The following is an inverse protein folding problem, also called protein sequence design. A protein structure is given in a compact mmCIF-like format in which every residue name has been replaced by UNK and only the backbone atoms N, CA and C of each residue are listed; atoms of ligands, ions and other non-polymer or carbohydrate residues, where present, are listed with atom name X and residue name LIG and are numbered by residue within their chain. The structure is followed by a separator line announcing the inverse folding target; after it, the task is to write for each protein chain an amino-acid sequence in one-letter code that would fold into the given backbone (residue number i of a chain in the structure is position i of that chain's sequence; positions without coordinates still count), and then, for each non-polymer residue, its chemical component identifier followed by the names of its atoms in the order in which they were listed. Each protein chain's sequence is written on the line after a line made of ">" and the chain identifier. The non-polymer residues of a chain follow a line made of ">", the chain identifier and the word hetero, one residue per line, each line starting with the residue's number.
data_IF_244821903569
#
_entry.id   IF_244821903569
#
_cell.length_a   1.000
_cell.length_b   1.000
_cell.length_c   1.000
_cell.angle_alpha   90.00
_cell.angle_beta   90.00
_cell.angle_gamma   90.00
#
_symmetry.space_group_name_H-M   'P 1'
#
loop_
_entity.id
_entity.type
_entity.pdbx_description
1 polymer ?
#
# COMPACT_ATOMS: atom_id res chain seq x y z
N UNK A 1 14.98 28.02 32.33
CA UNK A 1 15.34 27.34 30.93
C UNK A 1 14.89 26.10 30.86
N UNK A 2 14.23 25.81 30.14
CA UNK A 2 13.88 24.37 30.13
C UNK A 2 14.36 24.33 28.19
N UNK A 3 15.46 23.19 28.22
CA UNK A 3 16.24 22.72 27.24
C UNK A 3 14.75 22.41 26.25
N UNK A 4 14.83 22.72 25.24
CA UNK A 4 13.76 22.03 24.28
C UNK A 4 14.78 20.38 23.74
N UNK A 5 14.53 19.72 24.32
CA UNK A 5 15.53 18.02 23.66
C UNK A 5 15.22 18.27 21.97
N UNK A 6 16.00 18.65 21.34
CA UNK A 6 15.51 18.44 19.39
C UNK A 6 15.67 16.71 19.64
N UNK A 7 14.27 16.10 19.21
CA UNK A 7 14.35 14.54 19.09
C UNK A 7 15.29 14.27 18.35
N UNK A 8 16.04 13.21 18.24
CA UNK A 8 16.91 12.45 17.32
C UNK A 8 16.62 12.25 15.74
N UNK A 9 15.47 12.65 15.50
CA UNK A 9 14.33 12.27 14.71
C UNK A 9 14.85 13.43 13.71
N UNK A 10 15.81 13.44 12.61
CA UNK A 10 15.76 14.43 11.59
C UNK A 10 14.29 14.92 10.81
N UNK A 11 14.26 16.62 11.01
CA UNK A 11 13.10 17.00 10.66
C UNK A 11 12.66 16.45 8.77
N UNK A 12 14.09 15.89 8.15
CA UNK A 12 13.53 15.53 6.91
C UNK A 12 13.14 14.10 6.93
N UNK A 13 13.31 13.20 7.85
CA UNK A 13 12.65 11.42 8.25
C UNK A 13 11.31 11.85 8.33
N UNK A 14 10.67 12.65 9.33
CA UNK A 14 9.60 13.06 9.86
C UNK A 14 8.57 13.65 8.31
N UNK A 15 9.38 14.73 7.52
CA UNK A 15 8.74 14.84 5.84
C UNK A 15 8.72 13.71 5.40
N UNK A 16 9.86 12.93 4.91
CA UNK A 16 9.80 11.72 4.34
C UNK A 16 9.03 10.76 4.80
N UNK A 17 8.45 10.32 5.95
CA UNK A 17 7.10 9.19 6.74
C UNK A 17 5.84 10.21 6.42
N UNK A 18 6.32 11.14 6.50
CA UNK A 18 5.03 12.15 6.47
C UNK A 18 3.92 12.40 5.25
N UNK A 19 4.86 12.25 4.31
CA UNK A 19 4.44 13.11 3.11
C UNK A 19 3.09 12.13 2.31
N UNK A 20 3.35 10.61 2.25
CA UNK A 20 2.47 10.05 1.70
C UNK A 20 1.21 9.88 2.27
N UNK A 21 1.27 10.28 3.37
CA UNK A 21 0.07 10.34 4.81
C UNK A 21 -0.88 12.13 4.62
N UNK A 22 -0.18 12.49 4.66
CA UNK A 22 -0.28 14.24 5.23
C UNK A 22 0.29 15.28 4.02
N UNK A 23 0.55 14.90 2.66
CA UNK A 23 0.70 16.17 1.80
C UNK A 23 -0.82 16.26 0.53
N UNK A 24 -1.20 17.44 0.57
CA UNK A 24 -1.64 18.02 -0.43
C UNK A 24 -2.38 16.98 -1.52
N UNK A 25 -0.84 16.22 -2.19
CA UNK A 25 -0.99 15.66 -3.16
C UNK A 25 -1.66 14.31 -3.13
N UNK A 26 -1.23 13.86 -1.81
CA UNK A 26 -2.16 12.56 -1.60
C UNK A 26 -3.41 12.72 -1.03
N UNK A 27 -3.95 14.17 -0.39
CA UNK A 27 -5.69 14.10 0.00
C UNK A 27 -6.73 14.00 -0.96
N UNK A 28 -6.67 12.56 -1.22
CA UNK A 28 -8.01 12.35 -1.56
C UNK A 28 -9.33 13.33 -1.85
N UNK A 29 -9.51 13.14 -0.11
CA UNK A 29 -11.07 14.06 0.11
C UNK A 29 -10.96 15.13 -1.06
N UNK A 30 -10.15 16.27 -0.34
CA UNK A 30 -9.79 17.34 -1.01
C UNK A 30 -10.10 17.76 -2.44
N UNK A 31 -9.23 16.95 -3.37
CA UNK A 31 -9.04 16.83 -4.36
C UNK A 31 -10.12 16.40 -5.47
N UNK A 32 -10.84 16.85 -6.20
CA UNK A 32 -11.37 16.81 -7.28
C UNK A 32 -11.17 15.30 -8.01
N UNK A 33 -10.19 15.10 -8.80
CA UNK A 33 -9.65 13.64 -8.81
C UNK A 33 -8.47 13.08 -7.75
N UNK A 34 -9.06 11.77 -7.42
CA UNK A 34 -8.54 11.38 -6.93
C UNK A 34 -8.28 9.64 -7.22
N UNK A 35 -7.06 8.89 -6.45
CA UNK A 35 -7.39 7.04 -7.31
C UNK A 35 -7.17 6.81 -5.58
N UNK A 36 -7.94 5.94 -5.35
CA UNK A 36 -7.60 4.63 -4.00
C UNK A 36 -7.92 3.35 -4.11
N UNK A 37 -6.79 2.37 -3.78
CA UNK A 37 -6.66 1.40 -3.98
C UNK A 37 -6.88 0.44 -2.65
N UNK A 38 -8.04 -0.55 -2.45
CA UNK A 38 -8.40 -1.40 -1.44
C UNK A 38 -8.45 -2.40 -2.27
N UNK A 39 -8.08 -3.44 -0.98
CA UNK A 39 -8.46 -5.13 -0.98
C UNK A 39 -9.80 -5.09 -1.25
N UNK A 40 -9.90 -6.18 -2.24
CA UNK A 40 -11.17 -6.33 -3.21
C UNK A 40 -12.05 -7.97 -1.91
N UNK A 41 -13.03 -8.10 -1.98
CA UNK A 41 -13.78 -9.20 -0.76
C UNK A 41 -13.28 -10.17 -1.16
N UNK A 42 -12.99 -10.80 -2.23
CA UNK A 42 -13.00 -12.28 -2.67
C UNK A 42 -10.99 -12.33 -2.98
N UNK A 43 -11.03 -11.56 -2.54
CA UNK A 43 -9.17 -11.73 -3.02
C UNK A 43 -8.73 -11.03 -4.13
N UNK A 44 -7.95 -10.28 -4.26
CA UNK A 44 -7.74 -9.17 -5.16
C UNK A 44 -7.83 -7.86 -4.52
N UNK A 45 -7.54 -6.22 -5.90
CA UNK A 45 -7.40 -5.07 -5.79
C UNK A 45 -8.57 -4.68 -6.27
N UNK A 46 -9.33 -3.47 -5.73
CA UNK A 46 -10.08 -2.94 -6.15
C UNK A 46 -9.62 -0.99 -6.49
N UNK A 47 -9.55 -1.04 -7.82
CA UNK A 47 -9.13 0.67 -7.71
C UNK A 47 -10.50 1.77 -7.62
N UNK A 48 -10.66 2.67 -6.73
CA UNK A 48 -11.83 3.38 -6.67
C UNK A 48 -11.23 5.02 -7.71
N UNK A 49 -12.09 5.56 -8.38
CA UNK A 49 -11.25 6.72 -9.15
C UNK A 49 -12.67 7.88 -8.75
N UNK A 50 -12.62 9.01 -8.78
CA UNK A 50 -13.37 10.23 -8.62
C UNK A 50 -13.79 10.49 -10.03
N UNK A 51 -15.76 10.91 -10.08
CA UNK A 51 -15.78 11.08 -11.33
C UNK A 51 -15.94 12.91 -11.08
N UNK A 52 -15.19 13.37 -11.77
CA UNK A 52 -15.20 15.07 -12.26
C UNK A 52 -16.71 15.45 -12.31
N UNK A 53 -17.59 14.87 -12.94
CA UNK A 53 -18.85 15.33 -13.25
C UNK A 53 -19.91 15.60 -12.23
N UNK A 54 -19.58 14.65 -11.18
CA UNK A 54 -20.43 14.34 -9.80
C UNK A 54 -19.71 14.82 -8.66
N UNK A 55 -19.16 15.95 -8.50
CA UNK A 55 -18.65 16.56 -7.83
C UNK A 55 -19.67 16.05 -6.56
N UNK A 56 -21.04 16.90 -6.20
CA UNK A 56 -21.57 17.46 -5.29
C UNK A 56 -22.39 16.03 -4.84
N UNK A 57 -22.59 15.09 -5.63
CA UNK A 57 -23.24 13.65 -5.53
C UNK A 57 -22.26 12.55 -5.05
N UNK A 58 -22.17 12.42 -4.16
CA UNK A 58 -21.18 11.54 -3.23
C UNK A 58 -21.17 10.14 -3.89
N UNK A 59 -22.50 9.24 -3.93
CA UNK A 59 -22.97 8.17 -4.26
C UNK A 59 -22.74 7.92 -5.45
N UNK A 60 -22.46 9.05 -6.72
CA UNK A 60 -22.17 8.99 -8.19
C UNK A 60 -21.32 9.06 -8.34
N UNK A 61 -20.25 9.98 -7.58
CA UNK A 61 -19.01 10.45 -8.00
C UNK A 61 -18.29 8.94 -7.70
N UNK A 62 -18.13 7.72 -7.25
CA UNK A 62 -17.12 6.79 -7.59
C UNK A 62 -17.39 6.13 -8.64
N UNK A 63 -15.95 5.90 -9.23
CA UNK A 63 -16.13 4.92 -10.36
C UNK A 63 -14.98 3.92 -9.88
N UNK A 64 -15.57 1.86 -9.32
CA UNK A 64 -15.27 1.46 -9.04
C UNK A 64 -14.48 0.35 -10.11
N UNK A 65 -13.44 -0.22 -10.11
CA UNK A 65 -12.64 -1.48 -11.25
C UNK A 65 -12.27 -2.22 -10.07
N UNK A 66 -13.08 -3.05 -9.97
CA UNK A 66 -12.18 -4.54 -9.45
C UNK A 66 -11.38 -5.73 -10.27
N UNK A 67 -10.05 -5.98 -9.45
CA UNK A 67 -9.38 -7.33 -10.23
C UNK A 67 -9.35 -8.67 -9.43
N UNK A 68 -10.05 -9.51 -10.02
CA UNK A 68 -10.04 -10.72 -9.17
C UNK A 68 -8.23 -11.34 -8.86
N UNK A 69 -8.71 -11.74 -7.52
CA UNK A 69 -7.17 -12.70 -6.89
C UNK A 69 -6.49 -13.26 -7.73
N UNK A 70 -7.60 -14.52 -8.71
CA UNK A 70 -6.96 -15.55 -9.73
C UNK A 70 -5.92 -14.55 -11.09
N UNK A 71 -6.61 -13.32 -11.11
CA UNK A 71 -5.72 -12.80 -12.20
C UNK A 71 -4.09 -12.75 -11.71
N UNK A 72 -3.50 -12.68 -13.03
CA UNK A 72 -1.71 -12.38 -12.52
C UNK A 72 -1.73 -11.17 -12.14
N UNK A 73 -0.57 -10.93 -12.04
CA UNK A 73 0.07 -9.34 -11.14
C UNK A 73 0.05 -8.87 -11.82
N UNK A 74 0.93 -8.49 -12.75
CA UNK A 74 1.39 -7.71 -14.39
C UNK A 74 0.30 -7.64 -14.85
N UNK A 75 -1.15 -8.26 -14.98
CA UNK A 75 -2.23 -7.61 -15.25
C UNK A 75 -2.83 -6.71 -14.31
N UNK A 76 -2.71 -7.16 -13.41
CA UNK A 76 -3.47 -5.81 -12.14
C UNK A 76 -2.94 -4.88 -12.26
N UNK A 77 -1.45 -4.64 -12.20
CA UNK A 77 -0.51 -3.56 -12.53
C UNK A 77 -0.91 -2.94 -13.64
N UNK A 78 -0.67 -3.14 -14.64
CA UNK A 78 -1.28 -2.83 -16.29
C UNK A 78 -2.53 -1.97 -15.87
N UNK A 79 -3.41 -2.83 -15.71
CA UNK A 79 -4.54 -2.22 -15.77
C UNK A 79 -4.69 -1.03 -15.00
N UNK A 80 -4.05 -0.76 -13.47
CA UNK A 80 -3.81 -0.24 -12.81
C UNK A 80 -3.09 1.37 -13.54
N UNK A 81 -2.15 1.15 -14.10
CA UNK A 81 -1.61 1.85 -14.83
C UNK A 81 -2.31 2.76 -16.10
N UNK A 82 -3.10 1.38 -16.67
CA UNK A 82 -3.93 2.58 -17.74
C UNK A 82 -5.30 3.36 -17.47
N UNK A 83 -5.80 3.26 -16.43
CA UNK A 83 -6.52 4.22 -15.74
C UNK A 83 -5.78 5.08 -14.89
N UNK A 84 -4.87 5.18 -14.37
CA UNK A 84 -3.91 6.13 -13.73
C UNK A 84 -2.81 7.38 -14.92
N UNK A 85 -2.50 6.76 -15.73
CA UNK A 85 -1.20 7.53 -16.60
C UNK A 85 -1.75 7.25 -17.76
N UNK A 86 -2.74 6.02 -18.19
CA UNK A 86 -2.83 5.73 -19.81
C UNK A 86 -4.46 6.87 -20.49
N UNK A 87 -4.87 6.95 -19.77
CA UNK A 87 -6.24 7.56 -19.96
C UNK A 87 -5.65 9.46 -19.23
N UNK A 88 -4.73 9.44 -18.78
CA UNK A 88 -4.38 10.79 -18.38
C UNK A 88 -4.63 11.77 -16.85
N UNK A 89 -5.41 10.62 -16.39
CA UNK A 89 -6.31 10.97 -15.34
C UNK A 89 -5.08 11.34 -14.01
N UNK A 90 -4.28 10.52 -13.39
CA UNK A 90 -3.23 11.28 -12.35
C UNK A 90 -1.88 10.28 -12.63
N UNK A 91 -1.78 10.80 -13.63
CA UNK A 91 -0.09 9.93 -13.84
C UNK A 91 1.06 9.93 -12.58
N UNK A 92 1.25 11.28 -11.87
CA UNK A 92 1.62 11.63 -10.37
C UNK A 92 1.88 10.00 -9.42
N UNK A 93 0.30 9.88 -9.18
CA UNK A 93 -0.15 8.91 -8.74
C UNK A 93 -0.10 7.32 -8.98
N UNK A 94 0.67 7.40 -9.85
CA UNK A 94 1.29 5.96 -10.67
C UNK A 94 1.93 4.96 -10.07
N UNK A 95 2.77 5.44 -9.34
CA UNK A 95 3.93 4.78 -8.53
C UNK A 95 3.56 4.25 -7.36
N UNK A 96 3.11 4.95 -6.64
CA UNK A 96 2.07 4.45 -5.14
C UNK A 96 0.91 3.71 -5.63
N UNK A 97 0.26 4.08 -6.34
CA UNK A 97 -0.73 3.01 -7.21
C UNK A 97 -0.30 1.90 -6.81
N UNK A 98 0.37 1.80 -7.85
CA UNK A 98 0.99 0.65 -8.13
C UNK A 98 1.86 -0.03 -7.19
N UNK A 99 2.87 0.70 -6.12
CA UNK A 99 3.15 0.19 -4.90
C UNK A 99 2.03 -0.76 -4.26
N UNK A 100 1.57 -0.12 -3.45
CA UNK A 100 0.19 0.02 -2.51
C UNK A 100 -0.79 -1.68 -3.16
N UNK A 101 -1.20 -1.88 -4.28
CA UNK A 101 -1.54 -3.21 -4.86
C UNK A 101 -0.41 -3.68 -4.68
N UNK A 102 0.61 -3.84 -4.58
CA UNK A 102 1.98 -4.97 -4.56
C UNK A 102 1.38 -5.23 -2.77
N UNK A 103 1.70 -3.81 -2.24
CA UNK A 103 0.90 -4.65 -0.68
C UNK A 103 0.33 -5.34 -0.05
N UNK A 104 -0.90 -4.82 -1.14
CA UNK A 104 -1.94 -5.68 -0.87
C UNK A 104 -1.99 -6.95 -1.31
N UNK A 105 -1.35 -7.18 -2.61
CA UNK A 105 -1.39 -8.56 -3.35
C UNK A 105 -0.38 -9.33 -2.33
N UNK A 106 1.13 -8.73 -1.79
CA UNK A 106 1.53 -9.27 -0.89
C UNK A 106 0.79 -9.75 0.45
N UNK A 107 0.13 -8.93 0.96
CA UNK A 107 -0.50 -9.59 2.36
C UNK A 107 -1.68 -10.40 1.71
N UNK A 108 -1.89 -10.87 1.26
CA UNK A 108 -3.13 -11.56 0.59
C UNK A 108 -2.83 -12.85 0.78
N UNK A 109 -1.16 -12.96 0.13
CA UNK A 109 -0.75 -14.55 0.36
C UNK A 109 -0.29 -14.94 1.62
N UNK A 110 -0.85 -16.48 1.28
CA UNK A 110 -0.44 -17.03 2.80
C UNK A 110 0.51 -16.79 3.58
N UNK A 111 1.04 -16.79 4.43
CA UNK A 111 1.88 -16.81 5.35
C UNK A 111 2.24 -18.12 5.33
N UNK A 112 3.52 -18.02 4.78
CA UNK A 112 4.35 -19.16 5.07
C UNK A 112 4.96 -18.98 6.34
N UNK A 113 4.77 -20.27 7.25
CA UNK A 113 4.68 -21.06 8.66
C UNK A 113 6.64 -20.58 8.32
N UNK A 114 7.01 -19.59 9.43
CA UNK A 114 8.32 -19.93 9.83
C UNK A 114 9.17 -20.96 9.37
N UNK A 115 10.22 -21.49 8.35
CA UNK A 115 10.88 -22.86 8.61
C UNK A 115 10.82 -23.40 9.79
N UNK A 116 11.30 -24.30 10.57
CA UNK A 116 11.87 -24.40 11.70
C UNK A 116 13.07 -23.70 11.56
N UNK A 117 13.53 -23.23 12.68
CA UNK A 117 14.75 -23.03 12.75
C UNK A 117 15.72 -24.05 12.97
N UNK A 118 16.42 -24.47 12.17
CA UNK A 118 17.50 -25.81 12.03
C UNK A 118 18.61 -24.62 12.54
N UNK A 119 18.71 -25.31 13.77
CA UNK A 119 19.90 -24.90 15.30
C UNK A 119 20.95 -25.64 14.14
N UNK A 120 22.66 -24.95 14.30
CA UNK A 120 23.26 -25.35 13.79
C UNK A 120 24.54 -25.07 14.79
N UNK A 121 25.33 -25.90 14.81
CA UNK A 121 26.54 -26.06 15.83
C UNK A 121 26.34 -25.84 16.84
N UNK A 122 27.18 -24.66 17.88
CA UNK A 122 26.82 -24.70 19.37
C UNK A 122 25.56 -24.49 20.28
N UNK A 123 24.39 -24.39 19.03
CA UNK A 123 23.02 -23.84 19.36
C UNK A 123 21.98 -25.02 19.48
N UNK A 124 22.42 -25.96 18.60
CA UNK A 124 22.18 -27.39 19.02
C UNK A 124 22.42 -28.38 19.70
N UNK A 125 23.41 -27.76 20.16
CA UNK A 125 23.93 -28.62 21.35
C UNK A 125 23.80 -28.05 22.79
N UNK A 126 23.22 -26.95 23.09
CA UNK A 126 22.63 -26.16 23.72
C UNK A 126 21.16 -26.79 24.11
N UNK A 127 20.66 -26.96 23.36
CA UNK A 127 19.25 -27.28 23.02
C UNK A 127 19.40 -28.92 23.58
N UNK A 128 19.79 -29.49 23.29
CA UNK A 128 19.79 -30.87 23.54
C UNK A 128 20.29 -30.99 25.31
N UNK A 129 21.40 -30.27 25.31
CA UNK A 129 21.71 -30.29 26.90
C UNK A 129 20.06 -29.89 27.73
N UNK A 130 19.78 -28.67 27.16
CA UNK A 130 18.29 -28.15 27.95
C UNK A 130 17.73 -29.13 28.27
N UNK A 131 17.22 -30.21 27.03
CA UNK A 131 16.11 -31.32 27.30
C UNK A 131 16.45 -32.25 27.51
N UNK A 132 17.75 -32.26 28.59
CA UNK A 132 17.96 -33.55 29.21
C UNK A 132 17.85 -32.45 31.25
#
# INVERSE_FOLDING_TARGET
>A
MAEHLQSNVSQDLVWEICRPNNAYLYAGFVNNKAVGIQPAEKGGVTLTTKKTKHLNRPVANKNEVSWSGQKSGPKIYKGIVNYTAKQGYRADLRQEAVARASAIRQSQKPKKEDPELKLRGSKAKKAEEKAT
#
